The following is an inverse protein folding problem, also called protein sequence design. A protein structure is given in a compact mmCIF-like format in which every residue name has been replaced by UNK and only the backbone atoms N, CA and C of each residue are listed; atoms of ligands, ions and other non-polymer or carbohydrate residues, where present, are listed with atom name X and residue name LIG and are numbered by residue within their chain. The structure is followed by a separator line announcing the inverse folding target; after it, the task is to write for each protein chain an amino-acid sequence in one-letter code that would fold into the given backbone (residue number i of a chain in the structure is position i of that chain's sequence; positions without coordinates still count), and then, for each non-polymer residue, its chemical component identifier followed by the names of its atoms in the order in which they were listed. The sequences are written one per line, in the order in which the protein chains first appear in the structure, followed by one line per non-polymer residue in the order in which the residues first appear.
data_IF_809647091888
#
_entry.id   IF_809647091888
#
_cell.length_a   1.000
_cell.length_b   1.000
_cell.length_c   1.000
_cell.angle_alpha   90.00
_cell.angle_beta   90.00
_cell.angle_gamma   90.00
#
_symmetry.space_group_name_H-M   'P 1'
#
loop_
_entity.id
_entity.type
_entity.pdbx_description
1 polymer ?
#
# COMPACT_ATOMS: atom_id res chain seq x y z
N UNK A 1 8.27 15.79 27.21
CA UNK A 1 9.02 15.14 27.17
C UNK A 1 8.71 14.53 25.99
N UNK A 2 8.69 14.11 24.84
CA UNK A 2 8.08 13.09 23.87
C UNK A 2 9.06 11.63 24.25
N UNK A 3 8.24 10.88 24.28
CA UNK A 3 8.88 9.08 24.59
C UNK A 3 9.82 9.00 23.75
N UNK A 4 10.87 8.00 23.67
CA UNK A 4 12.19 7.60 23.03
C UNK A 4 11.24 7.15 21.84
N UNK A 5 10.05 6.18 21.83
CA UNK A 5 9.63 5.87 21.04
C UNK A 5 9.31 6.83 19.57
N UNK A 6 8.79 8.05 19.67
CA UNK A 6 8.49 8.52 18.98
C UNK A 6 9.77 10.18 18.98
N UNK A 7 11.06 10.25 19.19
CA UNK A 7 11.77 11.12 19.40
C UNK A 7 13.03 10.40 19.26
N UNK A 8 13.27 9.22 20.02
CA UNK A 8 15.12 8.83 19.52
C UNK A 8 15.23 8.49 18.67
N UNK A 9 16.33 7.39 19.13
CA UNK A 9 17.09 6.66 16.95
C UNK A 9 17.83 7.80 16.64
N UNK A 10 18.86 7.68 15.73
CA UNK A 10 19.77 8.26 15.24
C UNK A 10 19.80 9.97 14.89
N UNK A 11 18.45 9.50 14.12
CA UNK A 11 17.90 10.78 13.33
C UNK A 11 16.72 11.43 14.47
N UNK A 12 16.50 11.42 15.64
CA UNK A 12 15.49 11.57 16.50
C UNK A 12 13.84 11.53 15.67
N UNK A 13 13.53 10.13 15.09
CA UNK A 13 12.75 10.21 14.18
C UNK A 13 11.35 8.82 15.12
N UNK A 14 12.50 8.44 16.46
CA UNK A 14 11.49 7.72 16.68
C UNK A 14 12.82 6.24 16.66
N UNK A 15 12.52 5.34 17.70
CA UNK A 15 13.63 3.85 17.80
C UNK A 15 13.14 3.41 16.69
N UNK A 16 14.34 2.91 15.84
CA UNK A 16 14.08 1.95 14.71
C UNK A 16 13.96 0.22 14.68
N UNK A 17 14.00 -0.08 16.00
CA UNK A 17 13.87 -1.41 16.37
C UNK A 17 12.07 -1.53 16.93
N UNK A 18 11.24 -0.50 17.31
CA UNK A 18 10.38 -1.02 18.04
C UNK A 18 9.26 -1.38 17.08
N UNK A 19 9.11 -2.09 17.47
CA UNK A 19 7.94 -3.04 16.06
C UNK A 19 6.89 -2.75 16.82
N UNK A 20 5.93 -1.88 17.77
CA UNK A 20 4.95 -1.46 17.81
C UNK A 20 4.16 -0.87 16.65
N UNK A 21 2.92 -1.10 16.82
CA UNK A 21 2.16 -0.19 15.59
C UNK A 21 1.19 0.83 15.92
N UNK A 22 1.27 2.18 15.83
CA UNK A 22 0.32 3.18 15.93
C UNK A 22 -0.81 3.17 15.64
N UNK A 23 -2.10 3.83 15.51
CA UNK A 23 -2.88 3.59 15.15
C UNK A 23 -3.50 4.53 13.67
N UNK A 24 -2.32 4.81 13.42
CA UNK A 24 -2.20 5.49 11.85
C UNK A 24 -1.71 4.13 11.29
N UNK A 25 -0.51 3.42 11.48
CA UNK A 25 -0.16 2.56 10.81
C UNK A 25 -1.20 1.14 10.87
N UNK A 26 -1.38 0.93 11.73
CA UNK A 26 -2.78 -0.33 11.57
C UNK A 26 -3.63 0.32 10.89
N UNK A 27 -4.53 1.44 11.25
CA UNK A 27 -5.35 1.69 10.36
C UNK A 27 -5.51 2.26 9.15
N UNK A 28 -3.91 2.37 8.55
CA UNK A 28 -4.11 3.62 7.41
C UNK A 28 -2.89 3.29 6.38
N UNK A 29 -1.57 3.37 7.53
CA UNK A 29 -0.51 2.92 6.19
C UNK A 29 -0.40 0.79 6.02
N UNK A 30 -0.54 0.42 6.25
CA UNK A 30 -0.23 -0.76 6.37
C UNK A 30 -1.81 -1.19 5.69
N UNK A 31 -3.27 -0.63 5.78
CA UNK A 31 -4.42 -1.36 4.47
C UNK A 31 -3.76 -0.44 3.60
N UNK A 32 -3.46 0.53 3.27
CA UNK A 32 -2.97 1.51 1.97
C UNK A 32 -1.74 0.47 1.30
N UNK A 33 -0.83 -0.04 2.35
CA UNK A 33 0.02 -1.15 1.46
C UNK A 33 -0.26 -2.28 0.98
N UNK A 34 -1.19 -2.68 1.92
CA UNK A 34 -2.06 -4.19 1.29
C UNK A 34 -2.82 -3.68 0.01
N UNK A 35 -3.34 -2.80 -0.22
CA UNK A 35 -4.46 -2.18 -1.25
C UNK A 35 -3.56 -1.99 -2.60
N UNK A 36 -2.54 -1.47 -2.35
CA UNK A 36 -1.29 -1.61 -3.45
C UNK A 36 -0.90 -2.60 -3.70
N UNK A 37 -0.12 -3.33 -2.93
CA UNK A 37 0.51 -4.91 -3.30
C UNK A 37 -0.91 -5.46 -3.93
N UNK A 38 -2.11 -5.52 -3.29
CA UNK A 38 -3.46 -6.50 -4.04
C UNK A 38 -3.60 -5.87 -5.20
N UNK A 39 -3.34 -4.44 -6.01
CA UNK A 39 -3.40 -3.98 -7.50
C UNK A 39 -2.85 -4.46 -8.43
N UNK A 40 -1.40 -4.35 -7.43
CA UNK A 40 -0.38 -3.93 -8.74
C UNK A 40 0.21 -5.85 -8.62
N UNK A 41 0.23 -6.74 -7.82
CA UNK A 41 0.47 -7.74 -8.05
C UNK A 41 -0.72 -8.73 -7.94
N UNK A 42 -1.53 -9.13 -6.66
CA UNK A 42 -2.19 -10.46 -6.75
C UNK A 42 -3.46 -10.42 -7.65
N UNK A 43 -3.95 -8.66 -8.17
CA UNK A 43 -5.02 -8.93 -8.75
C UNK A 43 -4.75 -7.90 -10.31
N UNK A 44 -3.63 -8.09 -10.38
CA UNK A 44 -3.13 -7.23 -11.17
C UNK A 44 -3.71 -7.63 -12.89
N UNK A 45 -4.51 -8.47 -13.25
CA UNK A 45 -5.37 -8.95 -14.36
C UNK A 45 -6.58 -7.93 -14.46
N UNK A 46 -7.28 -8.14 -13.59
CA UNK A 46 -8.47 -7.48 -13.10
C UNK A 46 -8.39 -6.31 -13.39
N UNK A 47 -7.28 -5.87 -12.27
CA UNK A 47 -6.98 -4.21 -12.87
C UNK A 47 -6.38 -3.87 -13.64
N UNK A 48 -5.76 -4.45 -14.61
CA UNK A 48 -5.73 -4.36 -15.99
C UNK A 48 -7.07 -4.18 -17.12
N UNK A 49 -7.81 -5.13 -16.97
CA UNK A 49 -9.24 -5.07 -17.47
C UNK A 49 -10.06 -3.52 -16.87
N UNK A 50 -9.66 -3.68 -15.76
CA UNK A 50 -10.42 -2.04 -15.27
C UNK A 50 -10.08 -0.95 -15.60
N UNK A 51 -8.46 -1.03 -16.03
CA UNK A 51 -8.05 0.37 -16.48
C UNK A 51 -8.11 0.17 -17.98
N UNK A 52 -8.33 -0.55 -18.71
CA UNK A 52 -8.62 -0.63 -20.04
C UNK A 52 -10.20 -0.24 -20.20
N UNK A 53 -11.13 -1.19 -19.39
CA UNK A 53 -12.49 -0.53 -19.56
C UNK A 53 -12.64 1.10 -18.76
N UNK A 54 -12.08 1.77 -18.45
CA UNK A 54 -11.83 2.79 -18.08
C UNK A 54 -11.36 3.90 -18.90
N UNK A 55 -10.17 3.74 -19.93
CA UNK A 55 -9.97 4.19 -21.05
C UNK A 55 -10.84 4.01 -22.02
N UNK A 56 -11.68 3.36 -22.08
CA UNK A 56 -12.89 3.32 -23.53
C UNK A 56 -13.99 3.95 -23.04
N UNK A 57 -14.41 4.10 -21.29
CA UNK A 57 -15.96 4.46 -21.80
C UNK A 57 -15.64 6.03 -21.07
N UNK A 58 -14.26 6.37 -20.60
CA UNK A 58 -14.02 7.71 -20.15
C UNK A 58 -14.67 7.92 -18.73
N UNK A 59 -15.79 9.53 -18.73
CA UNK A 59 -16.85 9.64 -18.38
C UNK A 59 -17.41 8.55 -18.02
N UNK A 60 -18.19 7.77 -18.64
CA UNK A 60 -18.80 6.50 -18.61
C UNK A 60 -18.41 5.40 -17.78
N UNK A 61 -17.45 5.31 -17.42
CA UNK A 61 -16.59 4.08 -16.45
C UNK A 61 -17.62 3.45 -15.52
N UNK A 62 -18.36 4.66 -14.20
CA UNK A 62 -18.96 4.59 -13.41
C UNK A 62 -20.41 3.46 -13.87
N UNK A 63 -20.77 3.63 -14.98
CA UNK A 63 -22.33 2.80 -15.73
C UNK A 63 -21.17 1.28 -16.53
N UNK A 64 -20.61 1.45 -17.47
CA UNK A 64 -19.87 0.43 -18.71
C UNK A 64 -19.07 -0.33 -17.65
N UNK A 65 -18.46 0.30 -16.65
CA UNK A 65 -17.46 -0.76 -16.30
C UNK A 65 -17.81 -1.35 -14.38
N UNK A 66 -19.29 -1.66 -14.42
CA UNK A 66 -19.31 -2.34 -13.25
C UNK A 66 -18.94 -3.85 -13.10
N UNK A 67 -19.57 -4.80 -14.01
CA UNK A 67 -19.24 -5.88 -13.94
C UNK A 67 -17.23 -5.73 -13.32
N UNK A 68 -16.19 -5.18 -14.19
CA UNK A 68 -15.26 -5.37 -14.08
C UNK A 68 -14.65 -4.67 -12.64
N UNK A 69 -15.42 -3.95 -12.28
CA UNK A 69 -15.05 -3.25 -11.12
C UNK A 69 -15.77 -3.93 -9.91
N UNK A 70 -16.59 -4.78 -9.83
CA UNK A 70 -17.18 -5.92 -8.91
C UNK A 70 -16.01 -7.00 -9.06
N UNK A 71 -15.45 -7.80 -9.94
CA UNK A 71 -14.86 -8.58 -9.98
C UNK A 71 -13.13 -8.28 -9.44
N UNK A 72 -12.78 -6.87 -9.14
CA UNK A 72 -11.65 -6.11 -9.17
C UNK A 72 -11.82 -5.88 -7.30
N UNK A 73 -13.13 -5.43 -6.81
CA UNK A 73 -14.02 -5.73 -5.44
C UNK A 73 -13.19 -6.88 -4.97
N UNK A 74 -14.04 -7.92 -5.34
CA UNK A 74 -13.91 -9.05 -4.86
C UNK A 74 -12.97 -9.93 -4.81
N UNK A 75 -11.92 -9.56 -5.42
CA UNK A 75 -10.66 -9.87 -5.63
C UNK A 75 -10.10 -9.23 -4.42
N UNK A 76 -9.96 -8.18 -4.72
CA UNK A 76 -9.69 -7.13 -3.28
C UNK A 76 -9.68 -8.27 -1.93
N UNK A 77 -11.04 -7.94 -1.76
CA UNK A 77 -11.77 -8.29 -0.79
C UNK A 77 -10.74 -9.62 0.01
N UNK A 78 -10.92 -10.57 -0.94
CA UNK A 78 -10.22 -11.78 -0.46
C UNK A 78 -8.81 -12.02 0.47
N UNK A 79 -8.12 -11.01 -0.41
CA UNK A 79 -6.66 -10.40 0.41
C UNK A 79 -6.87 -9.47 1.50
N UNK A 80 -7.82 -9.00 1.59
CA UNK A 80 -7.82 -8.06 3.00
C UNK A 80 -8.26 -8.49 4.17
N UNK A 81 -8.95 -9.71 3.80
CA UNK A 81 -9.74 -10.99 4.70
C UNK A 81 -8.44 -11.57 4.91
N UNK A 82 -7.23 -11.94 4.35
CA UNK A 82 -6.34 -12.69 4.80
C UNK A 82 -4.82 -12.04 5.85
N UNK A 83 -5.39 -12.81 6.95
CA UNK A 83 -4.82 -12.60 7.96
C UNK A 83 -2.80 -13.01 7.37
N UNK A 84 -2.55 -13.60 7.42
CA UNK A 84 -0.93 -13.69 6.34
C UNK A 84 -0.68 -13.36 6.14
N UNK A 85 -1.45 -12.22 4.81
CA UNK A 85 -1.37 -11.25 4.12
C UNK A 85 -0.95 -10.03 4.74
N UNK A 86 -1.64 -10.09 5.62
CA UNK A 86 -1.76 -8.49 6.73
C UNK A 86 -0.54 -8.54 7.22
N UNK A 87 0.04 -9.88 8.02
CA UNK A 87 1.11 -9.54 8.43
C UNK A 87 2.39 -9.68 8.00
N UNK A 88 2.39 -10.51 6.57
CA UNK A 88 3.44 -9.84 5.47
C UNK A 88 3.72 -8.51 5.27
N UNK A 89 2.46 -7.46 4.82
CA UNK A 89 2.56 -6.19 4.62
C UNK A 89 2.77 -5.29 5.93
N UNK A 90 2.54 -5.94 7.67
CA UNK A 90 3.18 -5.87 8.32
C UNK A 90 4.60 -5.16 8.88
N UNK A 91 4.82 -6.29 8.24
CA UNK A 91 6.76 -6.65 8.53
C UNK A 91 7.09 -6.30 7.58
N UNK A 92 6.73 -5.79 6.59
CA UNK A 92 7.28 -4.49 4.84
C UNK A 92 7.09 -3.75 5.72
N UNK A 93 6.22 -3.17 6.25
CA UNK A 93 5.81 -1.44 6.39
C UNK A 93 6.66 -1.99 7.60
N UNK A 94 7.43 -1.91 8.71
CA UNK A 94 8.15 -2.44 10.14
C UNK A 94 9.66 -1.81 9.90
N UNK A 95 10.04 -2.89 8.43
CA UNK A 95 11.12 -2.63 8.08
C UNK A 95 11.33 -1.24 6.78
N UNK A 96 10.39 -0.46 6.39
CA UNK A 96 10.47 0.19 5.45
C UNK A 96 10.53 1.52 6.56
N UNK A 97 9.84 1.73 7.32
CA UNK A 97 9.69 2.63 8.95
C UNK A 97 11.09 2.17 9.53
N UNK A 98 11.52 1.35 10.08
CA UNK A 98 12.80 1.06 10.33
C UNK A 98 14.05 1.54 9.86
N UNK A 99 14.15 1.70 8.16
CA UNK A 99 14.99 1.72 7.57
C UNK A 99 14.75 3.43 7.73
N UNK A 100 13.77 4.22 7.93
CA UNK A 100 12.87 5.83 7.71
C UNK A 100 14.08 6.10 8.92
N UNK A 101 13.87 5.51 10.22
CA UNK A 101 13.76 5.78 11.42
C UNK A 101 15.65 6.06 11.72
N UNK A 102 16.26 4.69 10.85
CA UNK A 102 17.63 4.50 10.75
C UNK A 102 18.12 6.07 10.35
N UNK A 103 17.67 6.33 8.62
CA UNK A 103 18.57 7.23 7.86
C UNK A 103 18.31 8.50 7.74
N UNK A 104 16.72 8.61 8.12
CA UNK A 104 15.59 9.42 7.80
C UNK A 104 15.34 9.80 6.17
N UNK A 105 15.51 8.93 5.32
CA UNK A 105 15.19 8.82 4.00
C UNK A 105 13.90 8.36 3.69
N UNK A 106 12.98 8.20 3.30
CA UNK A 106 11.96 7.89 3.12
C UNK A 106 11.64 6.99 1.72
N UNK A 107 10.95 5.81 2.13
CA UNK A 107 10.94 5.23 0.91
C UNK A 107 9.52 5.53 -0.26
N UNK A 108 9.30 4.80 -1.11
CA UNK A 108 8.21 4.97 -2.46
C UNK A 108 7.31 3.75 -1.74
N UNK A 109 6.23 3.48 -1.78
CA UNK A 109 5.43 2.25 -2.11
C UNK A 109 6.32 1.20 -2.77
N UNK A 110 6.64 0.68 -2.63
CA UNK A 110 7.33 -0.65 -3.65
C UNK A 110 6.07 -1.70 -4.49
N UNK A 111 5.39 -1.11 -4.18
CA UNK A 111 4.02 -1.55 -5.12
C UNK A 111 3.77 -0.31 -5.83
N UNK A 112 4.12 -0.45 -6.92
CA UNK A 112 3.61 0.59 -8.42
C UNK A 112 2.90 -0.13 -9.77
N UNK A 113 2.57 0.72 -10.19
CA UNK A 113 1.73 0.07 -11.67
C UNK A 113 3.24 -0.65 -12.72
N UNK A 114 3.01 -1.37 -13.07
CA UNK A 114 3.82 -1.97 -13.59
C UNK A 114 3.76 -1.26 -15.38
N UNK A 115 2.73 -0.63 -15.36
CA UNK A 115 2.54 0.02 -16.68
C UNK A 115 2.70 1.58 -16.75
N UNK A 116 2.61 2.00 -15.39
CA UNK A 116 3.02 3.64 -15.12
C UNK A 116 4.36 4.00 -16.05
N UNK A 117 4.49 4.35 -17.11
CA UNK A 117 5.59 5.45 -17.46
C UNK A 117 5.96 6.10 -16.19
N UNK A 118 7.29 6.55 -15.93
CA UNK A 118 7.83 7.15 -14.56
C UNK A 118 7.39 8.08 -14.88
N UNK A 119 6.35 9.12 -14.32
CA UNK A 119 6.41 10.29 -14.75
C UNK A 119 7.47 11.27 -13.71
N UNK A 120 8.56 10.77 -13.61
CA UNK A 120 9.78 12.14 -13.44
C UNK A 120 10.28 12.76 -14.17
N UNK A 121 9.06 14.08 -13.89
CA UNK A 121 10.04 15.31 -14.19
C UNK A 121 9.98 16.24 -13.49
#
# INVERSE_FOLDING_TARGET
MLSPKLSGGPKGLGDPDDLSLRKVEREVLIPKLMREKTRWINCVDVANEFDQCAKENGFFMIFNCRKVNNRMQDCMKSWYENEEFRAECTKEYLEMRSEYRRTGIGQKSPYVNPNKKDDSK
#
